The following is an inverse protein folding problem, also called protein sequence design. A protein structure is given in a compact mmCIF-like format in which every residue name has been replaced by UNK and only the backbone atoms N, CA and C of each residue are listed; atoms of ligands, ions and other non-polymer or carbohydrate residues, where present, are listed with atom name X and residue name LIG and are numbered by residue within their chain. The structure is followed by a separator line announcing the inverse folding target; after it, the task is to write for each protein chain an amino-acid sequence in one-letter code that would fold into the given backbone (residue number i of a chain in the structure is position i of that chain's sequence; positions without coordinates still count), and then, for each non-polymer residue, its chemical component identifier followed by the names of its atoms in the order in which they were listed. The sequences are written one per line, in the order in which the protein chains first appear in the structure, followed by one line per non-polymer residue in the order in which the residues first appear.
data_IF_189435461014
#
_entry.id   IF_189435461014
#
_cell.length_a   1.000
_cell.length_b   1.000
_cell.length_c   1.000
_cell.angle_alpha   90.00
_cell.angle_beta   90.00
_cell.angle_gamma   90.00
#
_symmetry.space_group_name_H-M   'P 1'
#
loop_
_entity.id
_entity.type
_entity.pdbx_description
1 polymer ?
#
# COMPACT_ATOMS: atom_id res chain seq x y z
N UNK A 1 5.45 3.70 -42.23
CA UNK A 1 6.43 3.20 -41.33
C UNK A 1 5.12 2.82 -39.99
N UNK A 2 4.85 1.98 -39.71
CA UNK A 2 4.14 1.32 -38.33
C UNK A 2 5.00 1.73 -37.08
N UNK A 3 4.59 2.88 -36.65
CA UNK A 3 5.48 3.68 -35.27
C UNK A 3 4.87 1.97 -34.03
N UNK A 4 5.66 0.89 -33.88
CA UNK A 4 5.07 0.42 -32.61
C UNK A 4 5.75 0.89 -31.52
N UNK A 5 4.37 1.44 -30.44
CA UNK A 5 4.70 1.96 -29.59
C UNK A 5 4.21 0.67 -28.68
N UNK A 6 5.74 0.43 -28.61
CA UNK A 6 5.67 -0.57 -26.98
C UNK A 6 5.35 0.05 -26.07
N UNK A 7 4.46 -0.05 -25.75
CA UNK A 7 3.88 0.31 -23.87
C UNK A 7 4.54 -0.70 -22.96
N UNK A 8 5.82 -0.52 -22.71
CA UNK A 8 6.37 -1.27 -21.84
C UNK A 8 5.42 -0.59 -20.29
N UNK A 9 4.14 -1.21 -20.22
CA UNK A 9 3.33 -1.53 -19.27
C UNK A 9 4.34 -1.68 -17.70
N UNK A 10 5.09 -0.78 -17.63
CA UNK A 10 5.65 -0.68 -16.24
C UNK A 10 4.31 -0.39 -14.77
N UNK A 11 3.82 -0.96 -14.88
CA UNK A 11 3.15 -1.11 -13.29
C UNK A 11 3.59 -0.83 -12.60
N UNK A 12 3.33 0.80 -12.17
CA UNK A 12 4.30 1.58 -10.80
C UNK A 12 4.09 0.33 -9.77
N UNK A 13 5.16 -0.56 -9.16
CA UNK A 13 5.01 -1.32 -8.09
C UNK A 13 4.95 -0.68 -7.16
N UNK A 14 5.44 0.91 -6.93
CA UNK A 14 5.84 1.54 -6.46
C UNK A 14 5.05 2.90 -6.47
N UNK A 15 4.36 3.54 -5.53
CA UNK A 15 3.42 4.76 -5.92
C UNK A 15 4.10 5.98 -4.43
N UNK A 16 4.58 7.01 -5.26
CA UNK A 16 4.57 8.22 -3.85
C UNK A 16 4.19 9.69 -4.18
N UNK A 17 3.36 10.06 -2.64
CA UNK A 17 2.89 10.95 -2.51
C UNK A 17 3.53 12.19 -2.47
N UNK A 18 4.59 12.31 -2.80
CA UNK A 18 5.48 13.52 -2.91
C UNK A 18 6.15 13.45 -4.55
N UNK A 19 6.61 14.67 -4.69
CA UNK A 19 7.09 15.09 -6.09
C UNK A 19 8.63 14.55 -6.07
N UNK A 20 9.17 14.39 -7.49
CA UNK A 20 10.48 13.60 -8.09
C UNK A 20 11.59 14.47 -6.73
N UNK A 21 11.66 14.92 -6.01
CA UNK A 21 12.99 15.33 -4.91
C UNK A 21 12.81 14.16 -4.51
N UNK A 22 14.37 13.55 -4.49
CA UNK A 22 14.44 12.57 -3.82
C UNK A 22 14.45 12.54 -2.75
N UNK A 23 13.10 12.52 -1.82
CA UNK A 23 13.25 12.78 -0.23
C UNK A 23 13.95 11.46 0.28
N UNK A 24 14.90 11.48 1.05
CA UNK A 24 15.24 10.44 1.64
C UNK A 24 14.85 9.09 2.83
N UNK A 25 14.58 8.16 3.11
CA UNK A 25 14.29 7.64 3.80
C UNK A 25 13.56 7.77 5.13
N UNK A 26 14.10 8.27 5.95
CA UNK A 26 14.06 9.03 6.98
C UNK A 26 12.73 9.72 6.75
N UNK A 27 12.29 10.76 5.81
CA UNK A 27 11.31 11.77 6.04
C UNK A 27 9.94 10.82 5.18
N UNK A 28 10.05 10.05 5.05
CA UNK A 28 9.13 9.22 4.50
C UNK A 28 8.20 7.88 5.19
N UNK A 29 6.70 7.51 5.26
CA UNK A 29 6.74 5.85 5.47
C UNK A 29 6.83 5.19 4.23
N UNK A 30 7.08 3.94 4.58
CA UNK A 30 7.07 2.99 3.55
C UNK A 30 5.96 1.80 4.34
N UNK A 31 4.72 1.98 3.30
CA UNK A 31 3.69 0.56 3.21
C UNK A 31 3.73 -0.34 2.32
N UNK A 32 4.64 -1.84 2.68
CA UNK A 32 4.15 -2.80 1.91
C UNK A 32 3.28 -3.93 2.09
N UNK A 33 2.49 -4.14 0.87
CA UNK A 33 1.56 -5.31 0.36
C UNK A 33 2.36 -6.40 0.61
N UNK A 34 2.24 -7.55 1.57
CA UNK A 34 3.37 -8.91 1.56
C UNK A 34 2.63 -9.54 0.39
N UNK A 35 3.16 -10.27 0.21
CA UNK A 35 2.81 -11.63 -0.78
C UNK A 35 3.94 -12.95 -0.44
N UNK A 36 2.43 -13.55 0.05
CA UNK A 36 2.95 -14.93 0.57
C UNK A 36 2.28 -16.24 -0.33
N UNK A 37 1.98 -17.41 0.43
CA UNK A 37 1.81 -18.97 -0.82
C UNK A 37 0.26 -18.26 -1.03
N UNK A 38 -0.20 -17.88 -0.42
CA UNK A 38 -1.60 -17.75 0.08
C UNK A 38 -2.38 -16.43 -1.38
N UNK A 39 -1.50 -15.73 -0.06
CA UNK A 39 -2.65 -14.06 -0.58
C UNK A 39 -1.20 -12.96 -1.04
N UNK A 40 -1.85 -12.51 -2.24
CA UNK A 40 -1.04 -11.00 -2.77
C UNK A 40 -1.74 -10.05 -2.01
N UNK A 41 -1.04 -9.01 -1.26
CA UNK A 41 -1.65 -7.33 -0.90
C UNK A 41 -0.92 -6.64 -2.17
N UNK A 42 -2.17 -5.56 -2.57
CA UNK A 42 -2.06 -4.66 -3.36
C UNK A 42 -2.46 -3.49 -3.22
N UNK A 43 -2.14 -2.48 -3.54
CA UNK A 43 -3.09 -0.88 -3.28
C UNK A 43 -4.02 -0.49 -4.10
N UNK A 44 -5.14 -0.35 -3.91
CA UNK A 44 -6.27 0.29 -4.97
C UNK A 44 -6.25 1.98 -4.42
N UNK A 45 -6.39 2.81 -3.30
CA UNK A 45 -6.41 3.57 -2.36
C UNK A 45 -6.01 3.75 -1.37
N UNK A 46 -5.36 5.60 -1.05
CA UNK A 46 -5.18 5.65 0.00
C UNK A 46 -5.75 7.25 0.61
N UNK A 47 -6.13 7.75 1.60
CA UNK A 47 -6.56 9.03 1.93
C UNK A 47 -5.43 9.76 2.94
N UNK A 48 -5.52 10.65 3.85
CA UNK A 48 -4.73 11.52 4.26
C UNK A 48 -5.84 11.76 5.07
N UNK A 49 -6.08 11.66 6.58
CA UNK A 49 -7.21 12.04 7.49
C UNK A 49 -6.69 12.88 8.18
N UNK A 50 -6.90 14.12 7.41
CA UNK A 50 -7.01 15.52 8.52
C UNK A 50 -7.98 16.06 9.12
N UNK A 51 -8.14 15.86 10.93
CA UNK A 51 -9.30 16.61 11.32
C UNK A 51 -9.91 17.97 10.97
N UNK A 52 -11.03 17.97 10.42
CA UNK A 52 -11.83 18.55 10.13
C UNK A 52 -12.12 18.92 8.66
N UNK A 53 -11.23 18.41 7.70
CA UNK A 53 -11.51 17.72 6.20
C UNK A 53 -12.00 16.75 5.68
N UNK A 54 -12.42 17.12 4.71
CA UNK A 54 -13.17 15.62 3.64
C UNK A 54 -11.78 14.73 3.47
N UNK A 55 -12.05 13.47 3.49
CA UNK A 55 -10.41 12.77 3.09
C UNK A 55 -10.42 12.86 1.43
N UNK A 56 -9.41 13.37 1.10
CA UNK A 56 -9.01 13.20 -0.32
C UNK A 56 -8.54 11.75 -0.90
N UNK A 57 -9.08 11.43 -1.76
CA UNK A 57 -9.08 9.89 -2.02
C UNK A 57 -8.44 9.66 -3.22
N UNK A 58 -7.05 9.43 -2.81
CA UNK A 58 -6.26 9.23 -4.11
C UNK A 58 -6.68 7.82 -4.72
N UNK A 59 -6.91 7.45 -5.65
CA UNK A 59 -6.60 6.17 -6.51
C UNK A 59 -5.31 6.25 -7.14
N UNK A 60 -4.95 4.99 -6.44
CA UNK A 60 -3.49 4.17 -7.24
C UNK A 60 -3.30 2.75 -7.91
N UNK A 61 -4.76 2.64 -7.74
CA UNK A 61 -4.24 1.39 -8.33
C UNK A 61 -5.98 0.40 -8.94
N UNK A 62 -6.06 0.22 -10.09
CA UNK A 62 -7.12 -0.03 -11.01
C UNK A 62 -7.27 -1.42 -12.16
N UNK A 63 -8.19 -1.81 -12.36
CA UNK A 63 -7.98 -3.38 -13.08
C UNK A 63 -7.15 -2.40 -14.70
N UNK A 64 -7.15 -1.29 -14.77
CA UNK A 64 -6.70 -0.68 -16.27
C UNK A 64 -4.67 -0.64 -16.10
N UNK A 65 -4.84 0.14 -15.01
CA UNK A 65 -3.28 0.02 -14.66
C UNK A 65 -2.29 -0.54 -14.11
N UNK A 66 -3.01 -1.38 -13.32
CA UNK A 66 -2.47 -2.21 -12.18
C UNK A 66 -2.73 -1.79 -11.01
N UNK A 67 -2.01 -2.32 -9.81
CA UNK A 67 -1.89 -1.76 -8.86
C UNK A 67 -0.86 -2.53 -8.09
N UNK A 68 -0.41 -1.26 -7.22
CA UNK A 68 1.08 -1.25 -7.14
C UNK A 68 1.08 -1.95 -5.66
N UNK A 69 2.23 -2.85 -5.39
CA UNK A 69 2.84 -3.68 -3.96
C UNK A 69 3.27 -2.63 -3.02
N UNK A 70 3.60 -1.49 -2.98
CA UNK A 70 4.20 -0.38 -2.08
C UNK A 70 3.68 1.15 -2.40
N UNK A 71 3.52 1.72 -1.14
CA UNK A 71 3.45 3.47 -0.92
C UNK A 71 4.33 3.84 0.04
N UNK A 72 4.96 5.20 -0.72
CA UNK A 72 5.74 5.63 -0.35
C UNK A 72 4.57 7.01 0.49
N UNK A 73 4.57 7.25 1.54
CA UNK A 73 3.40 8.15 2.07
C UNK A 73 4.61 9.38 3.09
N UNK A 74 4.19 10.35 3.20
CA UNK A 74 4.61 11.69 3.89
C UNK A 74 3.91 10.47 5.49
N UNK A 75 4.59 11.25 6.59
CA UNK A 75 3.94 10.85 7.89
C UNK A 75 2.60 11.48 8.36
N UNK A 76 1.39 10.77 8.62
CA UNK A 76 0.22 11.20 8.88
C UNK A 76 -0.83 10.26 9.56
N UNK A 77 -2.17 10.58 9.15
CA UNK A 77 -2.85 9.47 9.70
C UNK A 77 -3.46 9.60 8.46
N UNK A 78 -3.40 7.95 8.06
CA UNK A 78 -4.48 7.40 6.94
C UNK A 78 -5.06 6.08 6.98
N UNK A 79 -6.47 6.11 5.95
CA UNK A 79 -7.42 5.31 5.28
C UNK A 79 -6.19 4.53 4.53
N UNK A 80 -6.42 3.26 4.12
CA UNK A 80 -5.65 2.65 3.25
C UNK A 80 -6.65 1.56 2.83
N UNK A 81 -6.91 1.71 1.21
CA UNK A 81 -7.81 0.76 0.70
C UNK A 81 -6.77 -0.54 0.01
N UNK A 82 -6.98 -2.02 0.13
CA UNK A 82 -5.59 -2.54 -0.63
C UNK A 82 -6.70 -3.95 -1.39
N UNK A 83 -6.07 -4.15 -2.19
CA UNK A 83 -6.85 -5.56 -2.75
C UNK A 83 -6.28 -7.05 -2.17
N UNK A 84 -7.12 -7.89 -1.53
CA UNK A 84 -6.06 -8.77 -1.09
C UNK A 84 -6.91 -10.13 -2.52
N UNK A 85 -5.81 -10.74 -3.15
CA UNK A 85 -6.05 -11.79 -4.09
C UNK A 85 -5.53 -13.29 -3.89
N UNK A 86 -6.39 -13.90 -3.69
CA UNK A 86 -5.40 -15.46 -3.46
C UNK A 86 -6.28 -16.31 -4.78
N UNK A 87 -5.00 -17.20 -4.95
CA UNK A 87 -5.16 -18.31 -5.87
C UNK A 87 -5.70 -19.33 -5.57
N UNK A 88 -6.67 -19.88 -5.29
CA UNK A 88 -6.98 -21.36 -4.67
C UNK A 88 -7.21 -22.57 -5.80
N UNK A 89 -6.85 -23.48 -5.84
CA UNK A 89 -7.09 -24.69 -6.92
C UNK A 89 -8.42 -24.87 -6.76
N UNK A 90 -10.11 -23.87 -6.40
CA UNK A 90 -11.02 -23.47 -6.98
C UNK A 90 -11.13 -22.07 -7.69
N UNK A 91 -10.45 -21.25 -7.73
CA UNK A 91 -10.22 -20.12 -8.58
C UNK A 91 -9.62 -19.13 -7.42
N UNK A 92 -9.77 -17.60 -8.37
CA UNK A 92 -9.38 -16.80 -7.61
C UNK A 92 -10.44 -15.97 -6.45
N UNK A 93 -10.20 -15.95 -5.15
CA UNK A 93 -10.64 -15.10 -4.18
C UNK A 93 -10.57 -13.63 -3.87
N UNK A 94 -11.10 -12.78 -4.28
CA UNK A 94 -10.60 -10.94 -3.80
C UNK A 94 -11.51 -11.00 -2.73
N UNK A 95 -11.02 -9.81 -1.89
CA UNK A 95 -11.36 -8.82 -1.04
C UNK A 95 -10.64 -7.55 -0.88
N UNK A 96 -11.37 -6.23 -0.63
CA UNK A 96 -11.31 -5.49 -0.55
C UNK A 96 -11.39 -4.42 0.78
N UNK A 97 -10.40 -4.83 1.92
CA UNK A 97 -10.41 -4.42 3.04
C UNK A 97 -9.82 -3.07 3.51
N UNK A 98 -9.77 -2.48 4.33
CA UNK A 98 -9.25 -1.23 4.82
C UNK A 98 -8.77 -0.88 5.88
N UNK A 99 -7.68 -0.11 6.18
CA UNK A 99 -7.36 -0.13 7.83
C UNK A 99 -7.32 1.59 7.48
N UNK A 100 -7.31 1.64 8.85
CA UNK A 100 -6.81 3.19 9.20
C UNK A 100 -5.58 3.68 9.84
N UNK A 101 -4.78 3.72 9.57
CA UNK A 101 -2.94 3.91 10.37
C UNK A 101 -2.23 5.11 10.93
N UNK A 102 -1.61 5.17 11.37
CA UNK A 102 -0.69 6.29 11.91
C UNK A 102 0.25 5.89 11.64
N UNK A 103 1.04 7.12 10.14
CA UNK A 103 2.63 6.51 9.93
C UNK A 103 3.67 7.42 9.97
N UNK A 104 5.03 7.18 10.49
CA UNK A 104 5.69 7.54 11.41
C UNK A 104 6.57 7.71 10.04
N UNK A 105 7.83 8.86 10.58
CA UNK A 105 8.36 9.02 9.14
C UNK A 105 10.22 8.02 9.49
N UNK A 106 9.98 7.28 8.02
CA UNK A 106 11.74 6.77 8.37
C UNK A 106 10.75 5.03 8.89
N UNK A 107 9.74 4.72 8.74
CA UNK A 107 9.27 3.25 9.27
C UNK A 107 8.76 2.87 7.77
N UNK A 108 8.56 1.20 7.88
CA UNK A 108 7.89 0.68 7.01
C UNK A 108 7.64 -0.13 7.73
N UNK A 109 6.22 -0.32 7.11
CA UNK A 109 4.71 -0.99 7.35
C UNK A 109 4.33 -2.24 6.44
N UNK A 110 4.35 -3.02 7.08
CA UNK A 110 3.63 -4.43 6.02
C UNK A 110 2.26 -4.93 6.74
N UNK A 111 1.71 -4.48 5.03
CA UNK A 111 0.12 -5.18 5.52
C UNK A 111 -0.03 -6.45 5.29
N UNK A 112 -0.60 -7.41 5.46
CA UNK A 112 -0.73 -8.94 4.80
C UNK A 112 -2.50 -9.38 5.27
N UNK A 113 -2.83 -9.82 4.14
CA UNK A 113 -4.32 -10.45 4.51
C UNK A 113 -4.16 -11.81 4.81
N UNK A 114 -5.30 -12.08 5.71
CA UNK A 114 -5.56 -13.48 6.46
C UNK A 114 -6.54 -14.23 6.07
N UNK A 115 -6.92 -15.41 5.63
CA UNK A 115 -8.40 -15.73 6.03
C UNK A 115 -8.62 -15.92 7.34
N UNK A 116 -10.15 -15.67 7.83
CA UNK A 116 -10.11 -15.55 9.29
C UNK A 116 -11.40 -16.95 9.11
N UNK A 117 -11.60 -17.65 7.92
CA UNK A 117 -13.02 -18.69 7.48
C UNK A 117 -14.36 -17.73 7.48
N UNK A 118 -15.37 -18.54 6.92
CA UNK A 118 -16.70 -17.69 6.47
C UNK A 118 -16.86 -16.93 5.80
N UNK A 119 -15.35 -16.56 4.76
CA UNK A 119 -15.64 -15.97 3.56
C UNK A 119 -15.11 -14.65 3.88
N UNK A 120 -14.36 -14.68 4.91
CA UNK A 120 -13.59 -13.04 5.27
C UNK A 120 -12.05 -13.32 5.29
N UNK A 121 -11.82 -12.07 4.94
CA UNK A 121 -10.44 -11.47 5.13
C UNK A 121 -10.08 -10.74 6.37
N UNK A 122 -9.09 -10.93 6.80
CA UNK A 122 -8.69 -9.74 7.39
C UNK A 122 -7.39 -9.10 6.85
N UNK A 123 -7.17 -7.62 7.72
CA UNK A 123 -5.80 -7.37 7.31
C UNK A 123 -5.11 -6.61 8.25
N UNK A 124 -3.63 -7.29 8.17
CA UNK A 124 -2.95 -7.46 9.93
C UNK A 124 -2.19 -6.48 9.07
N UNK A 125 -1.62 -5.59 10.25
CA UNK A 125 -0.34 -4.73 10.07
C UNK A 125 0.82 -4.99 11.10
N UNK A 126 1.96 -5.06 10.55
CA UNK A 126 3.01 -5.39 11.50
C UNK A 126 4.19 -3.95 10.67
N UNK A 127 4.44 -3.61 11.92
CA UNK A 127 5.25 -2.62 12.15
C UNK A 127 6.86 -2.92 12.18
N UNK A 128 7.46 -3.05 11.23
CA UNK A 128 8.93 -3.57 11.43
C UNK A 128 10.33 -2.77 11.47
N UNK A 129 10.25 -1.61 11.75
CA UNK A 129 11.22 -0.77 12.20
C UNK A 129 10.35 0.59 13.25
N UNK A 130 10.65 0.86 13.96
CA UNK A 130 11.05 2.21 14.69
C UNK A 130 12.50 2.44 14.79
N UNK A 131 12.88 3.82 13.91
CA UNK A 131 13.75 4.20 13.63
C UNK A 131 13.71 4.95 15.65
N UNK A 132 14.34 4.09 16.40
CA UNK A 132 14.94 4.68 17.52
C UNK A 132 15.41 5.81 17.31
N UNK A 133 14.77 7.42 17.22
CA UNK A 133 15.26 8.37 17.33
C UNK A 133 15.78 8.53 18.37
N UNK A 134 17.11 8.44 18.61
CA UNK A 134 18.24 9.00 19.27
C UNK A 134 17.57 9.89 20.75
N UNK A 135 17.50 9.14 21.78
CA UNK A 135 17.67 9.83 22.71
C UNK A 135 19.03 9.71 23.51
N UNK A 136 20.04 10.67 23.10
CA UNK A 136 21.35 11.60 23.42
C UNK A 136 20.99 12.25 24.79
N UNK A 137 21.04 11.82 25.71
CA UNK A 137 21.15 12.66 26.99
C UNK A 137 22.52 13.17 26.79
#
# INVERSE_FOLDING_TARGET
MLTVVSLVGCSARVVKSFDNKELSVENYAIVKGVEDDYYTVMFSEYALLDVGQKPDVKTVGDPIIGYPDELHLLPGSYYINVRCVAITGMGKLEAWPSARMKLEAGSTYELECNDVGENKISLELTSKYQNQAASSD
#
